data_IF_144541529130
#
_entry.id   IF_144541529130
#
_cell.length_a   1.000
_cell.length_b   1.000
_cell.length_c   1.000
_cell.angle_alpha   90.00
_cell.angle_beta   90.00
_cell.angle_gamma   90.00
#
_symmetry.space_group_name_H-M   'P 1'
#
loop_
_entity.id
_entity.type
_entity.pdbx_description
1 polymer ?
#
# COMPACT_ATOMS: atom_id res chain seq x y z
N UNK A 1 22.58 -30.40 -42.46
CA UNK A 1 22.90 -30.47 -41.13
C UNK A 1 22.02 -29.16 -40.01
N UNK A 2 20.68 -30.02 -40.42
CA UNK A 2 19.64 -29.90 -40.00
C UNK A 2 18.94 -29.54 -38.78
N UNK A 3 19.00 -28.26 -37.68
CA UNK A 3 18.14 -28.02 -37.09
C UNK A 3 16.67 -28.50 -36.65
N UNK A 4 16.71 -29.65 -36.01
CA UNK A 4 15.21 -29.69 -35.99
C UNK A 4 14.50 -29.30 -34.49
N UNK A 5 13.95 -28.47 -34.62
CA UNK A 5 13.28 -27.88 -34.00
C UNK A 5 12.62 -28.74 -32.90
N UNK A 6 12.64 -29.23 -31.85
CA UNK A 6 11.51 -30.01 -31.13
C UNK A 6 10.21 -29.24 -30.73
N UNK A 7 9.37 -29.67 -31.35
CA UNK A 7 8.09 -29.17 -30.60
C UNK A 7 8.46 -30.51 -30.11
N UNK A 8 7.67 -29.83 -28.78
CA UNK A 8 7.37 -31.08 -27.65
C UNK A 8 6.09 -31.52 -27.65
N UNK A 9 5.65 -32.59 -28.44
CA UNK A 9 4.37 -33.37 -28.36
C UNK A 9 3.82 -33.31 -26.84
N UNK A 10 2.82 -32.40 -26.81
CA UNK A 10 2.35 -32.16 -25.72
C UNK A 10 1.20 -33.15 -25.19
N UNK A 11 1.70 -34.18 -24.28
CA UNK A 11 0.50 -35.61 -24.23
C UNK A 11 -0.13 -35.38 -23.99
N UNK A 12 -1.37 -35.29 -24.74
CA UNK A 12 -3.07 -35.34 -24.32
C UNK A 12 -3.81 -35.01 -22.91
N UNK A 13 -3.73 -34.06 -22.58
CA UNK A 13 -5.06 -33.49 -21.82
C UNK A 13 -6.02 -33.35 -23.19
N UNK A 14 -6.86 -34.11 -23.22
CA UNK A 14 -7.94 -33.96 -24.75
C UNK A 14 -8.49 -33.11 -24.13
N UNK A 15 -8.81 -32.09 -23.44
CA UNK A 15 -9.69 -31.32 -23.18
C UNK A 15 -10.81 -30.92 -24.31
N UNK A 16 -12.43 -31.64 -23.57
CA UNK A 16 -13.52 -31.46 -25.02
C UNK A 16 -14.51 -30.56 -24.13
N UNK A 17 -15.70 -30.11 -24.98
CA UNK A 17 -16.33 -29.53 -24.71
C UNK A 17 -17.28 -30.00 -23.65
N UNK A 18 -17.90 -29.86 -22.63
CA UNK A 18 -18.19 -30.07 -21.45
C UNK A 18 -17.37 -30.63 -19.92
N UNK A 19 -15.96 -30.37 -20.31
CA UNK A 19 -15.37 -30.91 -19.46
C UNK A 19 -15.07 -29.64 -18.54
N UNK A 20 -14.73 -30.49 -16.82
CA UNK A 20 -14.61 -29.24 -16.32
C UNK A 20 -13.30 -28.47 -16.32
N UNK A 21 -13.54 -27.03 -16.17
CA UNK A 21 -11.71 -26.26 -16.40
C UNK A 21 -11.36 -25.21 -15.30
N UNK A 22 -10.82 -24.62 -14.62
CA UNK A 22 -10.72 -24.11 -13.68
C UNK A 22 -9.94 -22.77 -14.16
N UNK A 23 -9.82 -21.75 -13.86
CA UNK A 23 -9.09 -20.45 -13.38
C UNK A 23 -8.85 -20.22 -12.02
N UNK A 24 -7.37 -20.62 -12.11
CA UNK A 24 -6.66 -20.29 -10.60
C UNK A 24 -6.10 -18.35 -10.86
N UNK A 25 -6.47 -18.18 -9.36
CA UNK A 25 -6.11 -16.68 -9.34
C UNK A 25 -4.80 -16.43 -8.22
N UNK A 26 -5.23 -17.38 -7.54
CA UNK A 26 -4.00 -17.38 -5.94
C UNK A 26 -3.51 -19.13 -6.21
N UNK A 27 -2.10 -19.32 -6.32
CA UNK A 27 -1.37 -20.47 -6.20
C UNK A 27 -0.87 -20.46 -5.04
N UNK A 28 -0.43 -21.98 -4.53
CA UNK A 28 1.01 -22.00 -3.21
C UNK A 28 0.19 -22.61 -2.33
N UNK A 29 0.66 -21.94 -0.95
CA UNK A 29 -0.08 -22.18 0.24
C UNK A 29 -1.09 -21.90 0.41
N UNK A 30 -1.90 -20.92 -0.19
CA UNK A 30 -3.28 -20.53 -0.48
C UNK A 30 -3.81 -20.80 -1.87
N UNK A 31 -4.99 -21.17 -1.88
CA UNK A 31 -5.79 -21.43 -3.14
C UNK A 31 -6.88 -20.62 -3.40
N UNK A 32 -6.99 -19.97 -4.44
CA UNK A 32 -8.55 -19.26 -5.06
C UNK A 32 -8.54 -19.51 -6.43
N UNK A 33 -9.18 -20.40 -6.99
CA UNK A 33 -10.10 -20.20 -8.25
C UNK A 33 -11.27 -21.09 -8.17
N UNK A 34 -11.77 -20.35 -9.27
CA UNK A 34 -13.08 -20.50 -10.42
C UNK A 34 -12.87 -21.89 -10.40
N UNK A 35 -14.12 -22.50 -10.75
CA UNK A 35 -14.32 -23.78 -11.68
C UNK A 35 -15.18 -23.44 -13.04
N UNK A 36 -15.05 -23.55 -14.04
CA UNK A 36 -16.62 -23.59 -14.74
C UNK A 36 -16.46 -24.78 -15.85
N UNK A 37 -16.95 -24.68 -17.04
CA UNK A 37 -17.51 -25.63 -18.07
C UNK A 37 -16.51 -24.98 -18.98
N UNK A 38 -15.67 -25.82 -19.84
CA UNK A 38 -15.12 -25.65 -20.83
C UNK A 38 -16.38 -25.91 -22.31
N UNK A 39 -16.63 -25.08 -22.81
CA UNK A 39 -17.88 -24.51 -24.20
C UNK A 39 -16.96 -25.04 -25.18
N UNK A 40 -15.97 -24.56 -25.93
CA UNK A 40 -15.82 -25.45 -27.23
C UNK A 40 -14.08 -25.47 -27.07
N UNK A 41 -13.52 -25.97 -27.85
CA UNK A 41 -12.35 -26.58 -28.21
C UNK A 41 -11.88 -26.34 -29.18
N UNK A 42 -10.81 -25.76 -30.13
CA UNK A 42 -10.35 -25.90 -31.71
C UNK A 42 -8.95 -25.89 -31.61
N UNK A 43 -8.30 -27.06 -31.73
CA UNK A 43 -6.55 -27.08 -31.38
C UNK A 43 -6.38 -26.67 -30.00
N UNK A 44 -5.09 -25.53 -30.10
CA UNK A 44 -5.02 -25.12 -28.64
C UNK A 44 -6.03 -24.37 -28.48
N UNK A 45 -6.86 -23.86 -28.84
CA UNK A 45 -8.08 -22.55 -28.19
C UNK A 45 -8.91 -23.24 -27.62
N UNK A 46 -9.28 -22.29 -26.64
CA UNK A 46 -10.61 -22.75 -25.91
C UNK A 46 -11.45 -21.92 -25.13
N UNK A 47 -12.81 -21.57 -25.43
CA UNK A 47 -13.67 -21.15 -24.70
C UNK A 47 -14.24 -22.13 -23.36
N UNK A 48 -14.69 -21.20 -22.67
CA UNK A 48 -15.05 -21.66 -21.27
C UNK A 48 -16.26 -20.77 -20.53
N UNK A 49 -16.51 -21.22 -19.11
CA UNK A 49 -17.57 -20.44 -18.66
C UNK A 49 -19.18 -20.20 -19.38
N UNK A 50 -18.96 -19.92 -20.59
CA UNK A 50 -20.08 -19.16 -21.35
C UNK A 50 -21.07 -17.96 -20.44
N UNK A 51 -20.07 -17.17 -19.77
CA UNK A 51 -20.31 -16.10 -18.86
C UNK A 51 -18.74 -15.48 -18.62
N UNK A 52 -18.74 -14.07 -18.08
CA UNK A 52 -17.68 -13.26 -17.58
C UNK A 52 -17.16 -13.85 -16.45
N UNK A 53 -15.86 -13.80 -16.10
CA UNK A 53 -15.53 -14.16 -14.92
C UNK A 53 -15.68 -12.80 -13.96
N UNK A 54 -15.00 -12.00 -14.44
CA UNK A 54 -14.41 -10.29 -13.99
C UNK A 54 -15.18 -9.66 -14.97
N UNK A 55 -15.13 -10.03 -16.12
CA UNK A 55 -15.66 -9.12 -17.50
C UNK A 55 -14.28 -8.09 -17.40
N UNK A 56 -12.96 -8.40 -17.24
CA UNK A 56 -12.03 -6.93 -17.49
C UNK A 56 -10.94 -7.07 -18.45
N UNK A 57 -11.95 -7.15 -19.95
CA UNK A 57 -11.21 -8.13 -21.36
C UNK A 57 -9.84 -8.58 -21.19
N UNK A 58 -8.59 -7.91 -21.86
CA UNK A 58 -7.55 -8.59 -21.63
C UNK A 58 -6.93 -8.97 -20.40
N UNK A 59 -6.74 -10.31 -19.84
CA UNK A 59 -6.35 -11.05 -18.84
C UNK A 59 -5.03 -11.42 -18.97
N UNK A 60 -4.62 -12.51 -17.96
CA UNK A 60 -3.45 -13.45 -18.08
C UNK A 60 -3.82 -14.26 -16.68
N UNK A 61 -5.04 -15.11 -17.07
CA UNK A 61 -5.17 -16.27 -15.69
C UNK A 61 -4.89 -17.39 -15.90
N UNK A 62 -4.34 -18.26 -14.99
CA UNK A 62 -3.97 -19.52 -15.06
C UNK A 62 -4.92 -20.68 -15.23
N UNK A 63 -5.37 -20.78 -16.57
CA UNK A 63 -6.22 -22.16 -16.81
C UNK A 63 -5.54 -23.57 -16.41
N UNK A 64 -6.66 -24.19 -15.45
CA UNK A 64 -6.08 -25.64 -15.08
C UNK A 64 -7.19 -26.43 -15.72
N UNK A 65 -6.68 -27.71 -15.40
CA UNK A 65 -7.53 -28.76 -14.98
C UNK A 65 -8.54 -28.22 -13.83
N UNK A 66 -9.84 -29.17 -13.90
CA UNK A 66 -10.48 -29.43 -13.13
C UNK A 66 -10.85 -30.57 -12.64
N UNK A 67 -11.59 -31.23 -11.51
CA UNK A 67 -12.43 -32.17 -11.16
C UNK A 67 -13.70 -32.36 -10.21
N UNK A 68 -14.87 -32.62 -10.40
CA UNK A 68 -15.74 -32.69 -10.17
C UNK A 68 -15.78 -33.87 -9.11
N UNK A 69 -15.88 -33.38 -8.13
CA UNK A 69 -15.70 -34.19 -6.66
C UNK A 69 -16.96 -34.50 -6.82
N UNK A 70 -17.78 -33.78 -6.19
CA UNK A 70 -19.76 -34.20 -6.14
C UNK A 70 -20.41 -33.24 -6.24
N UNK A 71 -21.75 -33.00 -6.52
CA UNK A 71 -23.14 -32.21 -6.39
C UNK A 71 -23.40 -32.48 -4.79
N UNK A 72 -23.17 -31.38 -4.35
CA UNK A 72 -23.96 -30.80 -3.24
C UNK A 72 -25.47 -30.27 -3.30
N UNK A 73 -26.20 -31.47 -3.18
CA UNK A 73 -27.98 -30.60 -3.28
C UNK A 73 -28.10 -29.54 -2.29
N UNK A 74 -29.29 -28.89 -2.85
CA UNK A 74 -29.83 -28.00 -2.05
C UNK A 74 -30.90 -27.49 -2.66
N UNK A 75 -31.82 -26.98 -2.04
CA UNK A 75 -33.35 -26.49 -2.08
C UNK A 75 -33.20 -25.22 -2.93
N UNK A 76 -32.03 -24.54 -2.06
CA UNK A 76 -32.30 -22.58 -2.89
C UNK A 76 -31.02 -22.97 -4.06
N UNK A 77 -29.97 -22.94 -4.56
CA UNK A 77 -28.83 -23.67 -5.24
C UNK A 77 -28.11 -24.89 -5.43
N UNK A 78 -28.20 -25.63 -5.88
CA UNK A 78 -27.45 -26.83 -5.87
C UNK A 78 -25.93 -26.29 -6.67
N UNK A 79 -24.70 -26.57 -6.04
CA UNK A 79 -23.52 -26.22 -6.82
C UNK A 79 -22.34 -27.51 -6.45
N UNK A 80 -21.45 -27.79 -7.54
CA UNK A 80 -20.58 -28.76 -7.75
C UNK A 80 -19.37 -28.53 -6.66
N UNK A 81 -19.07 -29.15 -5.96
CA UNK A 81 -17.38 -29.58 -5.35
C UNK A 81 -17.03 -29.57 -6.19
N UNK A 82 -15.62 -28.80 -6.78
CA UNK A 82 -14.96 -29.35 -7.49
C UNK A 82 -13.24 -28.96 -6.74
N UNK A 83 -12.57 -29.54 -7.60
CA UNK A 83 -10.55 -29.57 -7.05
C UNK A 83 -9.99 -28.65 -8.42
N UNK A 84 -9.04 -27.96 -8.05
CA UNK A 84 -8.20 -27.68 -9.60
C UNK A 84 -7.17 -28.72 -9.55
N UNK A 85 -6.75 -29.02 -10.82
CA UNK A 85 -5.25 -29.76 -10.88
C UNK A 85 -4.14 -29.00 -11.39
N UNK A 86 -3.39 -29.47 -12.05
CA UNK A 86 -2.16 -28.53 -12.77
C UNK A 86 -2.78 -26.83 -14.48
N UNK A 87 -2.05 -26.08 -13.48
CA UNK A 87 -1.95 -25.51 -15.04
C UNK A 87 -1.40 -25.52 -16.15
N UNK A 88 -2.45 -25.78 -17.40
CA UNK A 88 -2.37 -26.20 -18.46
C UNK A 88 -2.48 -25.07 -19.62
N UNK A 89 -2.57 -23.89 -19.09
CA UNK A 89 -2.47 -22.85 -20.16
C UNK A 89 -2.87 -21.71 -19.38
N UNK A 90 -3.09 -20.53 -20.29
CA UNK A 90 -3.91 -19.36 -20.29
C UNK A 90 -5.03 -18.68 -20.58
N UNK A 91 -5.91 -18.19 -19.64
CA UNK A 91 -6.78 -16.91 -20.39
C UNK A 91 -6.38 -15.75 -20.82
N UNK A 92 -6.64 -15.42 -21.97
CA UNK A 92 -6.35 -14.27 -22.63
C UNK A 92 -7.19 -13.09 -22.72
N UNK A 93 -8.27 -13.83 -22.83
CA UNK A 93 -9.31 -12.63 -22.35
C UNK A 93 -11.02 -13.06 -21.53
N UNK A 94 -11.45 -12.42 -20.89
CA UNK A 94 -12.18 -12.27 -19.93
C UNK A 94 -13.76 -11.46 -20.36
N UNK A 95 -14.59 -11.41 -21.22
CA UNK A 95 -15.61 -11.33 -22.02
C UNK A 95 -17.15 -11.84 -21.60
N UNK A 96 -18.22 -10.31 -22.01
CA UNK A 96 -19.54 -10.75 -21.71
C UNK A 96 -20.34 -12.28 -21.74
N UNK A 97 -19.53 -12.75 -23.09
CA UNK A 97 -19.97 -14.57 -23.36
C UNK A 97 -19.06 -15.43 -22.75
N UNK A 98 -18.25 -15.20 -21.99
CA UNK A 98 -17.17 -16.41 -21.48
C UNK A 98 -15.74 -15.78 -21.51
N UNK A 99 -15.17 -16.60 -21.14
CA UNK A 99 -13.53 -16.68 -21.45
C UNK A 99 -12.78 -17.28 -22.31
N UNK A 100 -11.63 -16.75 -23.02
CA UNK A 100 -10.95 -17.21 -24.00
C UNK A 100 -9.37 -17.86 -23.94
N UNK A 101 -9.28 -18.47 -24.42
CA UNK A 101 -7.72 -19.32 -23.44
C UNK A 101 -6.40 -19.87 -24.61
N UNK A 102 -5.46 -20.71 -24.06
CA UNK A 102 -4.89 -21.22 -25.03
C UNK A 102 -4.11 -22.10 -24.65
N UNK A 103 -4.16 -23.59 -24.37
CA UNK A 103 -3.34 -24.62 -23.78
C UNK A 103 -2.25 -24.31 -24.31
N UNK A 104 -0.97 -24.88 -23.39
CA UNK A 104 0.35 -24.78 -23.97
C UNK A 104 1.18 -23.72 -23.15
N UNK A 105 0.40 -22.25 -23.58
CA UNK A 105 1.05 -20.88 -22.81
C UNK A 105 0.56 -20.80 -21.56
N UNK A 106 1.61 -20.84 -20.99
CA UNK A 106 2.25 -20.69 -19.23
C UNK A 106 1.13 -19.16 -18.99
N UNK A 107 0.23 -18.07 -18.04
CA UNK A 107 -0.01 -17.34 -17.70
C UNK A 107 1.20 -16.28 -16.60
N UNK A 108 1.30 -14.98 -17.06
CA UNK A 108 1.94 -14.29 -16.12
C UNK A 108 1.54 -14.30 -14.72
N UNK A 109 2.63 -14.48 -13.81
CA UNK A 109 2.22 -14.84 -12.18
C UNK A 109 3.45 -13.83 -11.69
N UNK A 110 2.49 -13.57 -10.33
CA UNK A 110 3.19 -12.40 -9.37
C UNK A 110 4.03 -13.16 -8.10
N UNK A 111 5.39 -13.26 -8.26
CA UNK A 111 5.45 -14.31 -6.94
C UNK A 111 5.30 -13.67 -6.13
N UNK A 112 4.71 -13.76 -4.73
CA UNK A 112 4.76 -13.48 -2.93
C UNK A 112 5.36 -14.40 -2.21
N UNK A 113 6.34 -13.64 -1.78
CA UNK A 113 7.07 -14.67 -0.74
C UNK A 113 6.20 -13.76 0.56
N UNK A 114 5.65 -14.42 2.06
CA UNK A 114 5.38 -14.14 3.26
C UNK A 114 6.41 -14.56 4.51
N UNK A 115 7.24 -13.94 5.31
CA UNK A 115 7.46 -15.02 6.69
C UNK A 115 6.95 -14.13 7.51
N UNK A 116 6.23 -15.03 8.24
CA UNK A 116 5.67 -14.82 9.00
C UNK A 116 6.33 -14.80 10.30
N UNK A 117 6.17 -14.38 11.42
CA UNK A 117 7.14 -13.79 12.79
C UNK A 117 5.63 -13.78 14.24
N UNK A 118 5.80 -13.92 15.15
CA UNK A 118 4.90 -14.11 16.52
C UNK A 118 6.21 -13.88 17.56
N UNK A 119 6.01 -12.31 17.95
CA UNK A 119 7.05 -11.83 18.89
C UNK A 119 8.53 -11.91 18.22
N UNK A 120 9.00 -11.62 17.08
CA UNK A 120 10.43 -11.38 16.79
C UNK A 120 10.85 -12.91 16.51
N UNK A 121 9.87 -14.24 16.85
CA UNK A 121 10.35 -15.40 16.38
C UNK A 121 9.64 -15.74 15.19
N UNK A 122 10.45 -16.56 14.24
CA UNK A 122 9.86 -16.91 13.06
C UNK A 122 8.58 -18.30 13.18
N UNK A 123 7.59 -17.87 12.77
CA UNK A 123 7.10 -19.24 12.39
C UNK A 123 6.53 -19.91 11.34
N UNK A 124 6.03 -19.05 10.32
CA UNK A 124 6.11 -20.00 8.90
C UNK A 124 6.70 -19.30 7.72
N UNK A 125 6.99 -19.84 6.71
CA UNK A 125 7.16 -18.92 5.46
C UNK A 125 5.81 -19.88 4.63
N UNK A 126 5.40 -18.64 3.70
CA UNK A 126 4.24 -18.79 3.24
C UNK A 126 4.61 -18.14 1.34
N UNK A 127 4.34 -18.77 0.68
CA UNK A 127 5.05 -18.89 -1.11
C UNK A 127 3.56 -18.84 -1.42
N UNK A 128 3.20 -17.78 -2.55
CA UNK A 128 2.56 -17.75 -3.14
C UNK A 128 2.70 -17.44 -4.29
N UNK A 129 1.88 -17.40 -5.96
CA UNK A 129 2.04 -17.03 -7.18
C UNK A 129 0.19 -16.40 -7.34
N UNK A 130 0.58 -15.04 -7.74
CA UNK A 130 -0.63 -14.30 -7.76
C UNK A 130 -0.82 -13.69 -9.22
N UNK A 131 -2.33 -14.43 -10.52
CA UNK A 131 -2.21 -13.49 -11.40
C UNK A 131 -1.82 -12.14 -11.70
N UNK A 132 -1.16 -11.56 -12.54
CA UNK A 132 -0.69 -10.40 -13.09
C UNK A 132 -1.69 -10.15 -13.74
N UNK A 133 -2.78 -8.68 -13.05
CA UNK A 133 -3.46 -8.13 -13.62
C UNK A 133 -3.53 -6.37 -12.99
N UNK A 134 -3.91 -5.60 -13.94
CA UNK A 134 -3.76 -3.97 -13.41
C UNK A 134 -4.22 -3.77 -12.03
N UNK A 135 -6.04 -4.72 -12.43
CA UNK A 135 -6.69 -4.57 -11.30
C UNK A 135 -6.72 -5.37 -10.24
N UNK A 136 -6.84 -6.33 -10.73
CA UNK A 136 -7.08 -7.67 -9.79
C UNK A 136 -5.50 -8.18 -8.47
N UNK A 137 -4.29 -7.98 -9.31
CA UNK A 137 -3.50 -8.22 -8.49
C UNK A 137 -3.39 -7.82 -7.31
N UNK A 138 -3.69 -6.32 -6.93
CA UNK A 138 -3.53 -5.14 -5.90
C UNK A 138 -4.96 -6.28 -4.60
N UNK A 139 -5.93 -6.14 -5.27
CA UNK A 139 -7.25 -6.87 -4.89
C UNK A 139 -6.89 -8.56 -4.30
N UNK A 140 -6.38 -9.54 -4.89
CA UNK A 140 -6.25 -10.87 -4.22
C UNK A 140 -4.55 -10.66 -3.50
N UNK A 141 -3.75 -9.71 -3.56
CA UNK A 141 -3.10 -9.56 -2.65
C UNK A 141 -3.91 -9.38 -1.34
N UNK A 142 -4.73 -7.66 -1.03
CA UNK A 142 -5.62 -7.86 0.02
C UNK A 142 -6.26 -8.71 0.26
N UNK A 143 -6.52 -10.11 -0.15
CA UNK A 143 -7.26 -11.10 -0.22
C UNK A 143 -6.30 -12.20 0.69
N UNK A 144 -5.20 -12.26 -0.03
CA UNK A 144 -4.22 -13.26 0.83
C UNK A 144 -3.75 -13.29 1.67
N UNK A 145 -2.74 -11.79 2.10
CA UNK A 145 -2.56 -11.20 3.25
C UNK A 145 -3.55 -11.36 4.40
N UNK A 146 -4.47 -10.75 3.75
CA UNK A 146 -6.00 -10.76 5.09
C UNK A 146 -6.11 -12.63 5.49
N UNK A 147 -6.47 -13.26 4.26
CA UNK A 147 -6.44 -14.73 4.71
C UNK A 147 -5.51 -15.59 5.22
N UNK A 148 -4.04 -14.88 4.85
CA UNK A 148 -3.41 -15.70 5.41
C UNK A 148 -2.89 -15.57 7.31
N UNK A 149 -2.97 -14.34 7.03
CA UNK A 149 -3.38 -13.39 8.62
C UNK A 149 -4.58 -13.84 9.59
N UNK A 150 -5.54 -14.20 9.32
CA UNK A 150 -6.61 -14.11 10.04
C UNK A 150 -6.82 -16.08 10.04
N UNK A 151 -5.75 -16.69 9.18
CA UNK A 151 -6.03 -17.97 9.58
C UNK A 151 -4.61 -18.78 10.78
N UNK A 152 -4.13 -17.65 10.87
CA UNK A 152 -2.74 -18.13 11.42
C UNK A 152 -3.21 -17.01 12.88
N UNK A 153 -3.10 -16.03 13.22
CA UNK A 153 -3.66 -15.72 14.05
C UNK A 153 -5.31 -15.75 14.85
N UNK A 154 -5.17 -15.47 16.02
CA UNK A 154 -6.39 -15.44 16.40
C UNK A 154 -7.33 -14.74 15.83
N UNK A 155 -8.26 -14.71 15.12
CA UNK A 155 -9.96 -14.56 14.51
C UNK A 155 -10.62 -12.69 15.09
N UNK A 156 -10.06 -12.96 16.90
CA UNK A 156 -10.91 -12.06 17.77
C UNK A 156 -9.26 -11.67 18.91
N UNK A 157 -9.43 -10.20 18.67
CA UNK A 157 -8.39 -10.44 19.78
C UNK A 157 -7.66 -8.88 19.39
N UNK A 158 -7.18 -8.44 20.64
CA UNK A 158 -6.09 -7.44 20.41
C UNK A 158 -4.84 -7.55 19.53
N UNK A 159 -4.02 -7.06 18.48
CA UNK A 159 -2.83 -7.31 17.29
C UNK A 159 -2.82 -6.01 17.27
N UNK A 160 -1.29 -6.32 17.51
CA UNK A 160 0.02 -5.25 17.06
C UNK A 160 0.31 -6.02 15.54
N UNK A 161 0.47 -5.30 14.61
CA UNK A 161 1.29 -6.21 13.28
C UNK A 161 2.75 -4.76 12.72
N UNK A 162 3.76 -5.55 13.01
CA UNK A 162 4.47 -4.91 11.95
C UNK A 162 4.85 -5.09 10.55
N UNK A 163 4.51 -4.20 9.70
CA UNK A 163 4.91 -4.80 8.50
C UNK A 163 6.10 -4.32 7.63
N UNK A 164 7.08 -5.03 7.09
CA UNK A 164 8.42 -4.60 6.25
C UNK A 164 8.46 -5.45 5.05
N UNK A 165 8.49 -4.90 4.31
CA UNK A 165 7.85 -5.68 3.01
C UNK A 165 8.70 -5.01 1.63
N UNK A 166 9.22 -5.51 0.82
CA UNK A 166 9.82 -4.70 -0.92
C UNK A 166 8.85 -5.53 -1.85
N UNK A 167 8.73 -4.38 -2.92
CA UNK A 167 7.98 -4.46 -4.01
C UNK A 167 8.76 -4.23 -4.94
N UNK A 168 9.24 -5.53 -6.22
CA UNK A 168 10.17 -5.36 -6.92
C UNK A 168 9.39 -5.25 -8.09
N UNK A 169 10.36 -4.62 -9.37
CA UNK A 169 9.86 -4.31 -10.42
C UNK A 169 10.20 -4.83 -11.49
N UNK A 170 9.90 -4.87 -12.94
CA UNK A 170 10.29 -5.37 -13.38
C UNK A 170 11.32 -4.90 -14.38
N UNK A 171 11.52 -3.39 -14.12
CA UNK A 171 12.44 -2.50 -14.59
C UNK A 171 13.78 -2.21 -13.30
N UNK A 172 13.71 -3.05 -12.45
CA UNK A 172 14.67 -3.26 -11.33
C UNK A 172 14.93 -1.94 -10.78
N UNK A 173 13.62 -1.35 -10.25
CA UNK A 173 13.61 -0.82 -8.87
C UNK A 173 12.53 -1.44 -8.00
N UNK A 174 12.44 -1.07 -7.02
CA UNK A 174 12.07 -1.06 -6.00
C UNK A 174 11.26 -0.42 -4.71
N UNK A 175 10.26 -0.54 -3.97
CA UNK A 175 9.76 0.22 -3.55
C UNK A 175 9.87 -0.65 -1.99
N UNK A 176 10.35 -0.09 -1.10
CA UNK A 176 10.48 -0.32 0.39
C UNK A 176 9.15 0.13 1.10
N UNK A 177 8.84 -0.63 1.89
CA UNK A 177 7.30 -0.50 2.67
C UNK A 177 7.53 -0.82 4.25
N UNK A 178 7.58 -0.19 4.82
CA UNK A 178 7.34 -0.20 6.64
C UNK A 178 6.38 0.40 7.44
N UNK A 179 5.11 -0.17 8.27
CA UNK A 179 4.59 0.60 9.06
C UNK A 179 4.61 -0.40 10.43
N UNK A 180 3.86 -0.14 11.77
CA UNK A 180 3.13 -0.37 12.43
C UNK A 180 1.95 -0.74 12.85
N UNK A 181 0.68 -1.03 12.80
CA UNK A 181 -0.53 -1.26 13.04
C UNK A 181 -0.91 -1.86 14.57
N UNK A 182 -1.94 -1.07 15.24
CA UNK A 182 -2.48 -1.58 16.48
C UNK A 182 -3.56 -1.42 16.70
N UNK A 183 -4.64 -2.31 17.57
CA UNK A 183 -5.92 -2.11 17.26
C UNK A 183 -6.53 -3.53 17.27
N UNK A 184 -7.65 -3.36 17.48
CA UNK A 184 -8.77 -4.84 18.02
C UNK A 184 -9.30 -4.81 16.37
N UNK A 185 -9.97 -6.16 16.63
CA UNK A 185 -11.04 -6.38 15.61
C UNK A 185 -10.22 -6.89 13.81
N UNK A 186 -9.01 -6.96 14.08
CA UNK A 186 -8.59 -7.36 12.99
C UNK A 186 -7.78 -5.86 12.29
N UNK A 187 -8.50 -5.37 12.85
CA UNK A 187 -8.07 -3.64 12.00
C UNK A 187 -6.72 -3.57 11.63
N UNK A 188 -5.50 -3.90 12.37
CA UNK A 188 -4.20 -4.20 11.78
C UNK A 188 -4.14 -5.08 11.01
N UNK A 189 -4.59 -6.00 10.79
CA UNK A 189 -4.61 -7.20 9.06
C UNK A 189 -4.92 -5.75 8.21
N UNK A 190 -6.24 -5.71 8.41
CA UNK A 190 -6.76 -5.14 7.00
C UNK A 190 -5.93 -3.71 6.99
N UNK A 191 -5.69 -2.85 7.65
CA UNK A 191 -5.04 -1.56 7.30
C UNK A 191 -3.54 -2.30 6.72
N UNK A 192 -2.83 -2.76 6.88
CA UNK A 192 -1.49 -3.59 6.66
C UNK A 192 -1.78 -3.98 4.95
N UNK A 193 -2.63 -4.91 4.70
CA UNK A 193 -3.46 -5.73 4.03
C UNK A 193 -3.57 -4.55 2.56
N UNK A 194 -4.17 -3.52 3.11
CA UNK A 194 -4.38 -2.14 2.56
C UNK A 194 -3.36 -1.44 2.31
N UNK A 195 -2.34 -1.51 2.69
CA UNK A 195 -1.25 -0.98 2.41
C UNK A 195 -0.54 -1.18 1.26
N UNK A 196 -0.50 -2.39 1.21
CA UNK A 196 0.41 -3.70 0.03
C UNK A 196 -0.59 -3.66 -0.78
N UNK A 197 -1.60 -3.41 -1.07
CA UNK A 197 -2.41 -3.82 -2.11
C UNK A 197 -2.59 -2.24 -2.68
N UNK A 198 -2.63 -1.24 -1.87
CA UNK A 198 -2.71 0.12 -2.37
C UNK A 198 -1.14 0.89 -3.32
N UNK A 199 0.04 0.25 -2.71
CA UNK A 199 1.39 0.51 -3.42
C UNK A 199 1.26 -0.16 -4.58
N UNK A 200 0.87 -1.37 -4.57
CA UNK A 200 0.67 -2.15 -5.55
C UNK A 200 -0.27 -1.50 -6.72
N UNK A 201 -1.85 -1.27 -6.42
CA UNK A 201 -2.62 -1.00 -7.23
C UNK A 201 -2.15 0.63 -8.00
N UNK A 202 -1.21 1.67 -7.19
CA UNK A 202 -0.79 3.15 -7.64
C UNK A 202 0.54 2.33 -9.06
N UNK A 203 1.13 1.03 -8.46
CA UNK A 203 2.68 0.93 -9.26
C UNK A 203 1.74 0.34 -10.64
N UNK A 204 1.23 -0.62 -11.02
CA UNK A 204 0.53 -1.09 -12.05
C UNK A 204 -0.29 -0.46 -12.51
N UNK A 205 -1.22 0.38 -12.09
CA UNK A 205 -2.29 1.46 -12.46
C UNK A 205 -1.45 2.62 -12.96
N UNK A 206 -0.66 3.34 -13.16
CA UNK A 206 0.14 4.41 -13.48
C UNK A 206 -0.05 4.92 -14.73
N UNK A 207 0.33 6.01 -15.24
CA UNK A 207 -0.06 6.63 -16.04
C UNK A 207 1.00 6.27 -17.27
N UNK A 208 2.69 6.65 -16.58
CA UNK A 208 3.67 6.65 -16.83
C UNK A 208 4.28 5.55 -17.90
N UNK A 209 4.44 4.33 -17.54
CA UNK A 209 5.10 3.28 -18.01
C UNK A 209 4.01 1.70 -17.79
N UNK A 210 4.13 1.27 -18.61
CA UNK A 210 3.70 -0.25 -18.65
C UNK A 210 4.29 -1.31 -17.49
N UNK A 211 3.91 -1.40 -16.40
CA UNK A 211 5.01 -1.66 -15.25
C UNK A 211 4.75 -2.71 -14.13
N UNK A 212 5.32 -4.07 -15.25
CA UNK A 212 4.87 -5.55 -14.11
C UNK A 212 5.76 -5.58 -12.48
N UNK A 213 4.96 -6.51 -11.68
CA UNK A 213 5.72 -6.75 -10.77
C UNK A 213 6.52 -8.02 -10.78
N UNK A 214 7.93 -7.83 -10.21
CA UNK A 214 8.74 -9.30 -10.68
C UNK A 214 8.32 -9.99 -9.34
N UNK A 215 8.38 -9.50 -7.90
CA UNK A 215 7.79 -10.05 -6.87
C UNK A 215 7.90 -9.29 -5.76
N UNK A 216 6.94 -9.59 -5.34
CA UNK A 216 6.99 -9.08 -3.89
C UNK A 216 7.59 -9.78 -2.83
N UNK A 217 8.10 -9.28 -1.90
CA UNK A 217 8.61 -10.13 -0.55
C UNK A 217 8.12 -9.54 0.58
N UNK A 218 7.71 -10.46 1.55
CA UNK A 218 6.74 -9.35 3.13
C UNK A 218 7.18 -10.44 4.11
N UNK A 219 7.35 -9.50 5.50
CA UNK A 219 7.81 -9.75 6.67
C UNK A 219 6.88 -8.78 7.38
N UNK A 220 5.83 -9.81 7.99
CA UNK A 220 4.90 -9.73 9.02
C UNK A 220 4.94 -10.08 10.39
N UNK A 221 5.38 -9.38 11.19
CA UNK A 221 5.14 -9.61 12.88
C UNK A 221 4.42 -9.50 13.45
N UNK A 222 3.12 -10.69 14.45
CA UNK A 222 2.26 -10.59 15.23
C UNK A 222 2.57 -10.29 16.19
N UNK A 223 1.94 -9.47 17.45
CA UNK A 223 1.90 -9.34 18.48
C UNK A 223 0.56 -9.37 19.14
N UNK A 224 0.05 -10.20 20.45
CA UNK A 224 -0.88 -10.25 21.07
C UNK A 224 -1.56 -8.90 22.21
N UNK A 225 -0.58 -8.09 21.91
CA UNK A 225 -0.61 -6.74 22.83
C UNK A 225 -0.96 -5.60 21.86
N UNK A 226 -2.28 -4.51 22.61
CA UNK A 226 -1.90 -3.16 22.06
C UNK A 226 -0.25 -2.45 22.31
N UNK A 227 0.00 -1.81 21.31
CA UNK A 227 1.24 -0.88 21.38
C UNK A 227 0.56 0.12 20.77
N UNK A 228 -0.41 1.44 21.38
CA UNK A 228 -0.81 2.52 21.20
C UNK A 228 -0.24 3.08 22.16
N UNK A 229 0.28 4.57 21.71
CA UNK A 229 0.62 5.78 23.40
C UNK A 229 0.08 6.83 22.38
N UNK A 230 -0.81 7.26 23.10
CA UNK A 230 -1.58 8.38 23.08
C UNK A 230 -1.08 9.71 23.63
N UNK A 231 -1.03 10.78 22.71
CA UNK A 231 -0.20 11.95 23.20
C UNK A 231 -1.31 12.59 24.60
N UNK A 232 -0.28 13.60 25.57
CA UNK A 232 -1.21 13.74 26.40
C UNK A 232 -1.26 15.06 26.91
N UNK A 233 0.12 15.45 26.58
CA UNK A 233 0.35 16.87 27.05
C UNK A 233 2.31 17.13 26.20
N UNK A 234 2.54 18.26 25.27
CA UNK A 234 4.01 18.69 24.99
C UNK A 234 3.90 20.34 26.13
N UNK A 235 5.03 19.87 26.78
CA UNK A 235 5.67 20.57 27.13
C UNK A 235 7.24 21.22 26.94
N UNK A 236 7.37 22.94 27.27
CA UNK A 236 8.26 23.22 26.79
C UNK A 236 8.66 24.35 27.75
N UNK A 237 10.25 24.10 28.26
CA UNK A 237 10.74 25.18 28.69
C UNK A 237 10.60 26.24 29.11
N UNK A 238 10.33 27.05 27.74
CA UNK A 238 10.12 28.75 27.19
C UNK A 238 8.90 28.38 26.05
N UNK A 239 8.30 29.63 26.25
CA UNK A 239 7.43 29.83 25.43
C UNK A 239 7.34 31.54 25.26
N UNK A 240 8.18 32.49 25.21
CA UNK A 240 9.17 33.52 25.00
C UNK A 240 10.36 33.28 24.62
N UNK A 241 11.05 33.65 23.91
CA UNK A 241 12.36 33.32 23.43
C UNK A 241 13.10 34.01 22.28
N UNK A 242 14.40 34.24 22.46
CA UNK A 242 15.37 34.90 21.23
C UNK A 242 15.70 34.25 19.94
N UNK A 243 15.87 34.79 19.25
CA UNK A 243 16.42 34.23 18.18
C UNK A 243 17.62 33.54 18.24
N UNK A 244 17.41 32.24 18.06
CA UNK A 244 18.78 30.59 18.16
C UNK A 244 18.58 30.36 19.70
N UNK A 245 17.97 30.69 20.21
CA UNK A 245 17.83 30.27 21.75
C UNK A 245 17.80 28.75 21.53
N UNK A 246 18.14 27.67 22.51
CA UNK A 246 17.65 26.62 22.68
C UNK A 246 16.07 26.82 23.41
N UNK A 247 15.75 25.69 22.84
CA UNK A 247 14.08 25.52 23.92
C UNK A 247 13.82 23.45 23.88
N UNK A 248 14.02 23.14 25.11
CA UNK A 248 14.07 22.00 25.53
C UNK A 248 12.61 21.46 25.35
N UNK A 249 11.60 20.61 24.23
CA UNK A 249 10.74 19.70 23.91
C UNK A 249 10.43 18.28 25.09
N UNK A 250 9.38 18.61 25.95
CA UNK A 250 9.14 17.34 26.74
C UNK A 250 7.99 16.69 25.90
N UNK A 251 7.43 15.70 25.25
CA UNK A 251 6.40 15.12 24.79
C UNK A 251 5.72 13.82 25.62
N UNK A 252 5.18 14.11 26.34
CA UNK A 252 4.37 12.87 27.15
C UNK A 252 3.47 11.87 26.68
N UNK A 253 3.57 11.01 26.68
CA UNK A 253 1.79 10.07 25.72
C UNK A 253 2.04 9.06 26.94
N UNK A 254 0.64 8.81 26.89
CA UNK A 254 0.47 7.61 27.93
C UNK A 254 -0.10 5.93 26.92
N UNK A 255 0.97 5.26 27.15
CA UNK A 255 0.71 3.90 26.22
C UNK A 255 -0.81 2.92 26.70
N UNK A 256 -1.43 2.56 26.26
CA UNK A 256 -2.48 1.90 26.64
C UNK A 256 -3.01 0.78 27.88
N UNK A 257 -1.55 0.69 28.18
CA UNK A 257 -1.76 0.61 30.08
C UNK A 257 -1.63 1.30 31.10
N UNK A 258 -1.57 2.90 30.34
CA UNK A 258 -1.54 3.51 31.57
C UNK A 258 -0.39 4.49 32.02
N UNK A 259 0.70 3.15 31.40
CA UNK A 259 1.84 4.04 31.60
C UNK A 259 2.02 5.07 30.83
N UNK A 260 3.74 6.35 31.35
CA UNK A 260 3.35 7.87 31.18
C UNK A 260 5.31 7.34 30.52
N UNK A 261 5.09 7.45 28.99
CA UNK A 261 6.37 7.41 27.91
C UNK A 261 6.40 9.16 27.74
N UNK A 262 7.90 9.22 27.92
CA UNK A 262 8.37 10.62 27.91
C UNK A 262 8.84 10.25 27.07
N UNK A 263 9.11 11.55 25.57
CA UNK A 263 10.50 11.73 25.02
C UNK A 263 11.00 13.09 24.91
N UNK A 264 11.91 13.43 25.35
CA UNK A 264 13.20 14.63 25.40
C UNK A 264 13.54 14.57 24.21
N UNK A 265 13.97 16.31 23.65
CA UNK A 265 13.85 16.98 22.52
C UNK A 265 14.23 18.19 23.14
N UNK A 266 15.11 19.01 21.97
CA UNK A 266 15.57 20.56 21.66
C UNK A 266 15.19 20.84 20.19
N UNK A 267 15.35 21.86 20.08
CA UNK A 267 15.57 22.70 18.67
C UNK A 267 15.77 24.50 19.28
N UNK A 268 16.43 25.03 18.19
CA UNK A 268 16.87 26.45 18.50
C UNK A 268 15.64 27.01 17.93
N UNK A 269 15.15 28.43 18.48
CA UNK A 269 14.11 29.07 18.04
C UNK A 269 14.85 30.04 17.05
N UNK A 270 13.47 29.86 15.57
CA UNK A 270 13.52 30.17 14.40
C UNK A 270 14.50 31.61 14.04
N UNK A 271 15.11 32.26 13.25
CA UNK A 271 15.27 33.67 13.21
C UNK A 271 14.06 34.80 12.92
N UNK A 272 13.44 34.93 13.90
CA UNK A 272 12.16 36.17 13.77
C UNK A 272 12.72 36.96 14.44
N UNK A 273 11.87 38.11 13.48
CA UNK A 273 11.34 39.20 14.31
C UNK A 273 10.72 39.34 16.00
N UNK A 274 11.20 40.36 16.68
CA UNK A 274 10.25 40.24 18.01
C UNK A 274 8.85 40.80 18.05
N UNK A 275 8.49 40.35 19.06
CA UNK A 275 6.79 40.27 18.61
C UNK A 275 5.97 39.59 17.98
N UNK A 276 6.98 38.38 16.46
CA UNK A 276 6.18 37.62 15.70
C UNK A 276 6.32 36.23 16.59
N UNK A 277 5.27 35.47 16.20
CA UNK A 277 4.91 34.14 16.82
C UNK A 277 5.22 33.05 15.92
N UNK A 278 5.84 31.57 16.15
CA UNK A 278 6.06 30.60 14.93
C UNK A 278 4.82 29.62 16.32
N UNK A 279 4.92 28.15 16.03
CA UNK A 279 3.83 27.02 15.99
C UNK A 279 5.07 26.32 16.26
N UNK A 280 4.98 25.20 17.40
CA UNK A 280 5.64 23.71 17.45
C UNK A 280 4.72 22.82 17.39
N UNK A 281 4.11 22.33 15.98
CA UNK A 281 3.54 21.30 15.71
C UNK A 281 3.66 19.99 16.42
N UNK A 282 3.20 18.86 17.04
CA UNK A 282 2.99 17.16 17.38
C UNK A 282 2.32 16.70 17.15
N UNK A 283 1.91 15.29 16.45
CA UNK A 283 1.45 14.74 15.83
C UNK A 283 1.70 13.63 15.47
N UNK A 284 1.05 12.72 14.96
CA UNK A 284 0.60 11.38 14.44
C UNK A 284 0.11 11.55 12.65
N UNK A 285 0.30 10.54 12.15
CA UNK A 285 0.50 10.55 11.17
C UNK A 285 -1.50 11.30 9.82
N UNK A 286 -2.16 11.17 10.64
CA UNK A 286 -3.11 11.61 10.09
C UNK A 286 -3.31 13.03 10.70
N UNK A 287 -3.13 13.27 11.56
CA UNK A 287 -3.05 15.19 12.18
C UNK A 287 -2.27 15.80 11.39
N UNK A 288 -1.08 15.22 11.18
CA UNK A 288 -0.13 15.55 10.23
C UNK A 288 -0.43 16.10 8.28
N UNK A 289 -1.42 14.48 8.11
CA UNK A 289 -1.76 14.90 6.94
C UNK A 289 -2.69 15.84 6.47
N UNK A 290 -3.89 16.38 8.05
CA UNK A 290 -4.88 16.81 8.10
C UNK A 290 -4.17 18.54 7.85
N UNK A 291 -3.12 18.85 8.68
CA UNK A 291 -2.17 20.34 8.84
C UNK A 291 -2.57 20.43 7.13
N UNK A 292 -1.44 19.77 6.65
CA UNK A 292 -0.67 19.59 5.36
C UNK A 292 -1.94 19.75 4.00
N UNK A 293 -2.77 19.46 4.25
CA UNK A 293 -4.18 19.64 3.29
C UNK A 293 -4.56 21.07 3.91
N UNK A 294 -4.63 21.92 4.86
CA UNK A 294 -4.92 23.00 5.41
C UNK A 294 -3.70 24.04 5.18
N UNK A 295 -2.85 23.35 5.04
CA UNK A 295 -1.62 24.83 5.02
C UNK A 295 -1.82 25.04 3.17
N UNK A 296 -1.51 23.59 2.15
CA UNK A 296 -1.23 24.03 1.03
C UNK A 296 -2.56 23.82 0.55
N UNK A 297 -3.91 23.50 0.59
CA UNK A 297 -4.96 23.74 0.20
C UNK A 297 -4.79 22.76 -0.89
N UNK A 298 -3.59 21.44 -1.02
CA UNK A 298 -3.61 20.86 -2.05
C UNK A 298 -4.54 19.72 -2.47
N UNK A 299 -4.90 19.96 -3.72
CA UNK A 299 -5.51 18.86 -4.35
C UNK A 299 -4.48 17.58 -4.29
N UNK A 300 -5.00 15.96 -4.60
CA UNK A 300 -3.88 15.26 -4.07
C UNK A 300 -3.05 15.38 -5.12
N UNK A 301 -1.63 15.04 -4.99
CA UNK A 301 -0.53 14.87 -5.42
C UNK A 301 -0.42 14.36 -6.29
N UNK A 302 -0.48 14.70 -7.54
CA UNK A 302 -0.31 14.02 -8.74
C UNK A 302 1.23 14.28 -9.34
N UNK A 303 1.44 12.97 -9.26
CA UNK A 303 2.98 12.40 -9.66
C UNK A 303 2.73 12.78 -11.17
N UNK A 304 4.45 12.99 -11.03
CA UNK A 304 4.75 13.53 -12.95
C UNK A 304 5.11 12.51 -13.89
N UNK A 305 6.19 11.55 -13.21
CA UNK A 305 6.35 10.25 -13.87
C UNK A 305 7.13 9.33 -12.42
N UNK A 306 7.23 8.25 -13.44
CA UNK A 306 7.35 6.92 -12.39
C UNK A 306 7.98 7.01 -11.27
N UNK A 307 9.26 7.70 -11.65
CA UNK A 307 10.22 8.15 -9.96
C UNK A 307 9.75 9.13 -9.44
N UNK A 308 9.08 10.16 -9.24
CA UNK A 308 8.42 10.77 -8.36
C UNK A 308 6.93 9.76 -7.87
N UNK A 309 6.53 9.14 -8.40
CA UNK A 309 5.54 7.65 -8.12
C UNK A 309 6.39 7.03 -6.94
N UNK A 310 7.38 6.37 -7.54
CA UNK A 310 8.10 5.56 -6.54
C UNK A 310 8.32 6.40 -5.22
N UNK A 311 8.79 7.02 -5.33
CA UNK A 311 9.53 8.41 -4.02
C UNK A 311 8.42 8.32 -3.59
N UNK A 312 6.90 8.89 -3.74
CA UNK A 312 6.07 9.09 -3.29
C UNK A 312 5.35 7.61 -1.91
N UNK A 313 5.26 6.81 -3.05
CA UNK A 313 4.93 5.49 -2.44
C UNK A 313 5.84 5.32 -1.43
N UNK A 314 6.95 4.83 -1.52
CA UNK A 314 8.52 4.47 -0.75
C UNK A 314 8.56 5.29 0.71
N UNK A 315 7.72 6.61 0.43
CA UNK A 315 8.09 7.69 1.63
C UNK A 315 6.95 7.97 2.23
N UNK A 316 6.05 7.10 2.50
CA UNK A 316 4.81 6.78 3.16
C UNK A 316 5.24 7.16 4.83
N UNK A 317 4.02 8.06 5.19
CA UNK A 317 4.20 8.73 6.57
C UNK A 317 3.84 6.88 7.31
N UNK A 318 4.55 6.91 8.32
CA UNK A 318 4.67 5.16 9.23
C UNK A 318 4.14 6.25 10.65
N UNK A 319 3.01 5.13 11.15
CA UNK A 319 2.59 5.37 12.45
C UNK A 319 2.94 5.17 14.02
N UNK A 320 4.44 4.27 13.22
CA UNK A 320 5.42 4.75 14.51
C UNK A 320 6.16 5.59 14.51
N UNK A 321 5.71 6.92 14.28
CA UNK A 321 6.35 8.09 14.37
C UNK A 321 6.14 9.28 14.80
N UNK A 322 6.63 9.87 15.52
CA UNK A 322 6.08 11.37 15.88
C UNK A 322 6.49 12.61 15.23
N UNK A 323 5.74 12.95 14.17
CA UNK A 323 5.70 14.12 13.44
C UNK A 323 6.51 15.24 14.22
N UNK A 324 7.06 16.01 13.94
CA UNK A 324 7.28 17.51 14.98
C UNK A 324 7.06 18.48 13.75
N UNK A 325 6.92 19.93 13.35
CA UNK A 325 6.78 20.24 12.08
C UNK A 325 6.62 21.77 13.22
N UNK A 326 7.77 22.52 12.79
CA UNK A 326 8.00 24.16 12.98
C UNK A 326 7.26 25.23 11.90
N UNK A 327 6.23 25.81 12.04
CA UNK A 327 5.40 26.58 11.41
C UNK A 327 5.98 28.47 12.26
N UNK A 328 5.68 29.08 10.90
CA UNK A 328 5.69 30.34 10.78
C UNK A 328 4.38 31.04 10.28
N UNK A 329 3.89 32.44 11.00
CA UNK A 329 2.91 33.18 9.70
C UNK A 329 3.66 34.11 9.29
N UNK A 330 4.23 32.98 8.09
CA UNK A 330 5.13 33.49 6.89
C UNK A 330 4.30 33.41 5.66
N UNK A 331 4.42 34.33 5.06
CA UNK A 331 3.21 34.20 3.26
C UNK A 331 4.73 33.69 2.59
N UNK A 332 4.16 32.70 2.11
CA UNK A 332 5.22 31.91 0.49
C UNK A 332 3.92 31.71 -0.64
N UNK A 333 4.39 31.00 -1.11
CA UNK A 333 4.15 29.74 -1.98
C UNK A 333 4.15 28.40 -2.20
N UNK A 334 3.23 27.57 -1.93
CA UNK A 334 3.43 25.77 -2.57
C UNK A 334 3.64 25.74 -3.98
N UNK A 335 4.53 25.43 -4.43
CA UNK A 335 4.43 24.70 -6.35
C UNK A 335 5.15 24.00 -6.54
N UNK A 336 4.48 22.56 -6.91
CA UNK A 336 5.17 21.45 -7.75
C UNK A 336 5.16 20.42 -6.47
N UNK A 337 4.79 20.68 -5.19
CA UNK A 337 5.29 19.73 -4.31
C UNK A 337 6.54 20.28 -3.00
N UNK A 338 6.62 21.78 -3.52
CA UNK A 338 7.62 22.16 -2.58
C UNK A 338 7.56 23.56 -2.47
N UNK A 339 7.34 24.03 -0.96
CA UNK A 339 6.89 25.23 -0.38
C UNK A 339 8.32 26.19 -0.15
N UNK A 340 7.88 27.54 -0.94
CA UNK A 340 8.47 28.51 -1.08
C UNK A 340 8.55 29.07 -0.43
N UNK A 341 9.23 29.09 1.09
CA UNK A 341 8.91 30.41 2.20
C UNK A 341 9.28 31.76 1.52
N UNK A 342 8.63 32.69 2.62
CA UNK A 342 9.09 34.32 2.57
C UNK A 342 9.42 34.55 1.11
N UNK A 343 8.64 34.06 -0.10
CA UNK A 343 9.04 35.09 -1.33
C UNK A 343 9.52 36.40 -1.16
N UNK A 344 10.22 37.12 -1.93
CA UNK A 344 9.60 38.68 -2.31
C UNK A 344 8.75 38.77 -3.23
N UNK A 345 8.09 39.75 -3.11
CA UNK A 345 7.13 40.20 -3.86
C UNK A 345 6.63 40.32 -5.67
N UNK A 346 8.10 40.45 -5.85
CA UNK A 346 8.39 40.42 -7.36
C UNK A 346 8.29 38.81 -7.64
N UNK A 347 9.16 38.36 -6.87
CA UNK A 347 8.77 36.65 -7.21
C UNK A 347 7.79 35.86 -7.43
N UNK A 348 6.76 36.28 -6.32
CA UNK A 348 5.59 36.12 -6.16
C UNK A 348 4.80 36.22 -7.69
N UNK A 349 4.90 37.67 -7.66
CA UNK A 349 3.92 37.74 -9.39
C UNK A 349 4.63 37.46 -10.60
N UNK A 350 5.64 36.83 -10.49
CA UNK A 350 6.11 35.96 -11.59
C UNK A 350 5.26 34.65 -11.76
N UNK A 351 5.19 33.96 -10.59
CA UNK A 351 4.58 32.71 -10.70
C UNK A 351 3.04 32.74 -10.11
N UNK A 352 2.40 33.68 -10.15
CA UNK A 352 1.05 33.90 -10.49
C UNK A 352 0.75 34.41 -11.77
N UNK A 353 1.43 34.71 -12.75
CA UNK A 353 1.21 34.90 -13.77
C UNK A 353 0.92 33.74 -14.95
N UNK A 354 -0.32 33.50 -15.29
CA UNK A 354 -1.21 32.40 -16.11
C UNK A 354 -0.76 32.39 -17.16
N UNK A 355 0.40 32.96 -18.00
CA UNK A 355 1.10 33.15 -18.84
C UNK A 355 2.37 31.73 -18.82
N UNK A 356 2.68 31.08 -18.28
CA UNK A 356 3.94 30.60 -17.60
C UNK A 356 3.66 29.34 -16.78
N UNK A 357 2.20 29.00 -16.30
CA UNK A 357 2.31 28.09 -15.39
C UNK A 357 1.55 26.82 -15.78
N UNK A 358 1.60 25.57 -16.07
CA UNK A 358 1.26 24.80 -16.12
C UNK A 358 0.48 24.17 -14.95
N UNK A 359 0.88 24.61 -13.53
CA UNK A 359 0.27 24.26 -12.37
C UNK A 359 -0.21 25.67 -11.78
N UNK A 360 -0.83 26.08 -11.37
CA UNK A 360 -1.29 27.40 -10.13
C UNK A 360 -0.84 27.31 -8.99
N UNK A 361 0.46 28.24 -8.57
CA UNK A 361 0.54 28.04 -7.47
C UNK A 361 0.05 28.35 -6.15
N UNK A 362 -0.18 27.69 -5.16
CA UNK A 362 -0.55 28.19 -3.86
C UNK A 362 -0.27 29.33 -3.20
N UNK A 363 -1.05 29.94 -2.70
CA UNK A 363 -0.73 31.14 -1.94
C UNK A 363 -0.67 30.50 -0.35
N UNK A 364 0.16 30.10 0.54
CA UNK A 364 0.45 30.17 1.85
C UNK A 364 0.05 30.73 2.64
N UNK A 365 -0.41 31.16 4.05
CA UNK A 365 -0.22 32.61 5.10
C UNK A 365 0.46 31.74 6.42
N UNK A 366 0.94 30.72 6.36
CA UNK A 366 1.78 29.85 7.18
C UNK A 366 3.13 29.31 6.34
N UNK A 367 4.40 29.43 7.02
CA UNK A 367 5.54 28.64 6.38
C UNK A 367 5.93 27.69 7.22
N UNK A 368 6.65 26.37 6.82
CA UNK A 368 6.99 25.41 7.08
C UNK A 368 8.46 25.85 7.43
N UNK A 369 8.77 25.88 8.35
CA UNK A 369 10.50 25.93 9.12
C UNK A 369 11.56 24.83 8.82
N UNK A 370 10.61 23.94 9.94
CA UNK A 370 11.82 22.86 9.84
C UNK A 370 10.72 21.71 10.26
N UNK A 371 10.86 20.37 9.80
CA UNK A 371 10.11 19.13 9.65
C UNK A 371 11.32 17.92 10.93
N UNK A 372 10.69 17.54 12.02
CA UNK A 372 11.17 16.32 12.24
C UNK A 372 10.35 15.25 12.60
N UNK A 373 11.31 14.19 12.72
CA UNK A 373 10.49 12.68 13.11
C UNK A 373 11.46 11.70 14.23
N UNK A 374 10.52 11.07 15.29
CA UNK A 374 11.17 10.24 15.65
C UNK A 374 10.14 9.02 16.05
N UNK A 375 10.97 7.97 15.51
CA UNK A 375 10.73 6.55 15.80
C UNK A 375 10.61 6.13 17.33
N UNK A 376 9.34 5.47 17.43
CA UNK A 376 8.86 5.24 18.63
C UNK A 376 8.32 3.50 18.22
N UNK A 377 8.47 2.43 19.18
CA UNK A 377 8.20 1.24 19.38
C UNK A 377 6.19 1.02 19.27
N UNK A 378 5.90 2.07 19.18
CA UNK A 378 4.65 2.08 19.49
C UNK A 378 3.62 3.18 18.15
N UNK A 379 2.30 2.59 17.89
CA UNK A 379 1.34 3.61 17.51
C UNK A 379 1.38 5.12 18.08
N UNK A 380 1.80 5.94 17.40
CA UNK A 380 1.40 7.27 17.94
C UNK A 380 0.12 7.63 17.33
N UNK A 381 -0.61 8.44 18.34
CA UNK A 381 -2.11 9.06 18.13
C UNK A 381 -1.85 10.10 18.96
N UNK A 382 -2.81 11.24 18.25
CA UNK A 382 -2.78 12.37 18.97
C UNK A 382 -2.50 13.63 18.03
N UNK A 383 -2.57 14.93 18.22
CA UNK A 383 -1.59 16.07 18.26
C UNK A 383 -2.03 17.21 18.68
N UNK A 384 -0.74 18.18 18.92
CA UNK A 384 -0.75 19.82 20.06
C UNK A 384 -0.41 20.38 18.95
N UNK A 385 -0.50 21.62 19.04
CA UNK A 385 -0.18 22.84 18.63
C UNK A 385 0.24 23.71 19.20
N UNK A 386 1.19 24.46 19.30
CA UNK A 386 1.58 25.18 21.23
C UNK A 386 2.19 26.20 20.59
N UNK A 387 2.20 27.53 20.39
CA UNK A 387 2.29 28.69 20.08
C UNK A 387 3.55 28.91 21.03
N UNK A 388 4.62 29.87 20.32
CA UNK A 388 5.68 30.03 20.95
C UNK A 388 6.36 31.77 20.08
N UNK A 389 6.37 32.77 21.39
CA UNK A 389 6.67 34.06 20.97
C UNK A 389 8.05 34.38 20.57
N UNK A 390 8.06 34.94 20.16
CA UNK A 390 9.91 36.04 19.96
C UNK A 390 9.80 36.94 21.04
N UNK A 391 10.98 37.10 21.68
CA UNK A 391 11.20 38.46 22.50
C UNK A 391 12.04 39.60 21.26
#
# INVERSE_FOLDING_TARGET
>A
MERKEGIRNFSETSLKGGDPIGVQLISGDLSLAATGTTTYVEGVNVLAFGHPLYNLGPVSYAMTEANVITVVPSLSTSMKLTSTGKIIGNFSQDRNSGVYGEIGRMPDLVPLNIELFRSGEKTKDIHLNIVENKILTASLLNVAVTSIMSSEERSIGDLTLELNGDVFLENGMSIHMEDLYSGNFDSSISDASNLVAAITYYLTNNEFEDLGIHKIDLKLDSSEEISISYLEKVWLDKYDVSPGEAIQVKIYSRNFRGDNVLKEGGFLAPNLPSGSKFYLFVGDTSSMGRLERSLYQTQAFMPRNLYQLIRILGNQRKNNRIYIKILADKPGLFLKGEELPNLPPSIKTMFSSSRVATSIPTEISKSTLSVFQIKVPFVFKGAAMIPIRMK
#
